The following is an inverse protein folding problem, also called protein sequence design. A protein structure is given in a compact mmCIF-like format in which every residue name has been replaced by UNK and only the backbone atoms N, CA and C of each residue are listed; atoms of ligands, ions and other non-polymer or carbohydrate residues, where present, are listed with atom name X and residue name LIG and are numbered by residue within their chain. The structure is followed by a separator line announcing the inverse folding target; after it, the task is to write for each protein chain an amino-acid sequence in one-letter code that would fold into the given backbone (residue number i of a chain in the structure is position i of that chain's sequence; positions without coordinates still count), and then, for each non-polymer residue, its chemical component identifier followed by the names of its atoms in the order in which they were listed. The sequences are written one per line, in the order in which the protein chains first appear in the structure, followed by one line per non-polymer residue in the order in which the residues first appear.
data_IF_427304383424
#
_entry.id   IF_427304383424
#
_cell.length_a   1.000
_cell.length_b   1.000
_cell.length_c   1.000
_cell.angle_alpha   90.00
_cell.angle_beta   90.00
_cell.angle_gamma   90.00
#
_symmetry.space_group_name_H-M   'P 1'
#
loop_
_entity.id
_entity.type
_entity.pdbx_description
1 polymer ?
#
# COMPACT_ATOMS: atom_id res chain seq x y z
N UNK A 1 18.85 -1.44 16.59
CA UNK A 1 17.66 -1.05 15.46
C UNK A 1 17.25 -2.09 15.04
N UNK A 2 18.13 -3.04 14.62
CA UNK A 2 17.01 -4.29 13.54
C UNK A 2 16.20 -5.03 14.31
N UNK A 3 16.35 -5.76 15.84
CA UNK A 3 15.73 -6.31 16.54
C UNK A 3 14.67 -5.57 16.93
N UNK A 4 14.24 -4.59 17.17
CA UNK A 4 13.05 -3.88 17.75
C UNK A 4 11.85 -3.48 16.47
N UNK A 5 12.35 -3.21 15.43
CA UNK A 5 11.36 -2.46 14.66
C UNK A 5 10.23 -3.77 14.77
N UNK A 6 9.97 -5.04 14.39
CA UNK A 6 8.73 -5.60 14.22
C UNK A 6 7.94 -5.62 15.78
N UNK A 7 8.74 -5.02 16.88
CA UNK A 7 8.07 -5.09 17.97
C UNK A 7 6.94 -4.21 17.78
N UNK A 8 7.66 -3.46 17.05
CA UNK A 8 7.24 -1.54 17.36
C UNK A 8 5.99 -1.77 16.55
N UNK A 9 6.14 -2.08 15.14
CA UNK A 9 5.46 -1.99 14.41
C UNK A 9 3.95 -2.89 15.15
N UNK A 10 3.88 -4.36 15.77
CA UNK A 10 3.03 -5.05 16.33
C UNK A 10 2.07 -3.93 17.17
N UNK A 11 3.33 -3.19 17.75
CA UNK A 11 2.25 -2.86 19.06
C UNK A 11 1.67 -1.42 18.77
N UNK A 12 2.44 -0.91 17.45
CA UNK A 12 1.73 0.47 16.66
C UNK A 12 0.18 -0.08 15.78
N UNK A 13 0.09 -1.40 15.59
CA UNK A 13 -0.88 -1.84 14.81
C UNK A 13 -1.80 -2.50 15.64
N UNK A 14 -1.84 -2.95 16.82
CA UNK A 14 -2.48 -2.99 17.65
C UNK A 14 -3.65 -1.35 18.91
N UNK A 15 -2.88 -0.62 17.87
CA UNK A 15 -3.28 0.81 18.67
C UNK A 15 -2.53 1.23 19.66
N UNK A 16 -1.65 0.70 20.21
CA UNK A 16 -0.62 1.39 20.97
C UNK A 16 -0.19 2.05 21.06
N UNK A 17 0.15 3.26 21.66
CA UNK A 17 0.69 4.88 21.48
C UNK A 17 2.09 4.70 21.63
N UNK A 18 2.73 5.83 20.60
CA UNK A 18 4.50 5.49 20.33
C UNK A 18 5.11 6.05 21.50
N UNK A 19 4.61 6.58 22.50
CA UNK A 19 5.26 6.95 23.78
C UNK A 19 5.26 5.77 24.64
N UNK A 20 4.41 5.03 24.86
CA UNK A 20 4.04 3.96 25.41
C UNK A 20 4.78 2.45 25.01
N UNK A 21 4.74 2.26 23.90
CA UNK A 21 6.15 1.36 22.50
C UNK A 21 7.01 1.90 23.50
N UNK A 22 7.62 3.27 23.78
CA UNK A 22 8.59 3.59 24.01
C UNK A 22 9.08 3.20 25.16
N UNK A 23 8.09 3.26 26.31
CA UNK A 23 8.35 3.37 27.87
C UNK A 23 8.48 1.56 28.04
N UNK A 24 7.60 0.86 27.07
CA UNK A 24 7.39 -0.87 27.08
C UNK A 24 8.47 -1.60 26.71
N UNK A 25 9.36 -0.89 25.93
CA UNK A 25 10.37 -1.08 24.89
C UNK A 25 11.81 -1.12 25.33
N UNK A 26 11.98 -0.04 26.46
CA UNK A 26 13.26 0.71 26.82
C UNK A 26 13.90 1.64 26.02
N UNK A 27 13.32 2.15 24.82
CA UNK A 27 13.74 2.93 23.93
C UNK A 27 12.93 4.38 23.98
N UNK A 28 13.93 5.26 23.52
CA UNK A 28 13.28 6.39 23.30
C UNK A 28 12.57 6.69 21.76
N UNK A 29 11.34 7.66 22.22
CA UNK A 29 10.45 7.58 21.23
C UNK A 29 10.60 8.11 19.91
N UNK A 30 11.65 9.09 19.53
CA UNK A 30 12.14 9.49 18.50
C UNK A 30 12.91 8.04 17.84
N UNK A 31 12.86 6.92 18.37
CA UNK A 31 13.31 5.86 17.50
C UNK A 31 12.22 5.08 17.21
N UNK A 32 10.94 4.97 18.06
CA UNK A 32 9.99 4.90 17.70
C UNK A 32 9.02 5.07 16.54
N UNK A 33 8.88 6.55 16.63
CA UNK A 33 8.52 7.84 15.41
C UNK A 33 9.67 7.02 14.56
N UNK A 34 10.40 6.87 14.11
CA UNK A 34 11.82 6.62 12.83
C UNK A 34 11.31 5.01 12.69
N UNK A 35 11.22 4.27 13.50
CA UNK A 35 10.44 2.93 12.84
C UNK A 35 9.26 2.99 12.20
N UNK A 36 8.08 3.81 12.80
CA UNK A 36 7.31 3.69 12.33
C UNK A 36 6.41 4.99 10.97
N UNK A 37 7.34 6.06 10.77
CA UNK A 37 6.80 6.85 10.15
C UNK A 37 7.00 6.11 8.68
N UNK A 38 7.97 5.07 8.32
CA UNK A 38 7.90 4.11 7.12
C UNK A 38 6.08 3.46 6.92
N UNK A 39 5.99 3.03 7.80
CA UNK A 39 4.69 2.24 7.69
C UNK A 39 3.97 2.96 7.69
N UNK A 40 3.11 4.39 8.15
CA UNK A 40 2.64 5.54 7.92
C UNK A 40 2.90 6.02 6.72
N UNK A 41 3.60 6.59 6.01
CA UNK A 41 3.92 7.10 4.90
C UNK A 41 3.56 5.83 3.77
N UNK A 42 3.28 4.07 3.58
CA UNK A 42 3.90 3.38 2.84
C UNK A 42 1.76 3.04 3.06
N UNK A 43 1.21 3.37 4.03
CA UNK A 43 -0.30 2.99 3.80
C UNK A 43 -0.91 4.36 3.44
N UNK A 44 -0.30 5.60 3.80
CA UNK A 44 -0.70 6.71 3.16
C UNK A 44 -0.42 6.86 1.37
N UNK A 45 0.82 6.31 1.38
CA UNK A 45 1.10 6.25 -0.51
C UNK A 45 0.15 5.68 -1.07
N UNK A 46 0.04 4.30 -0.36
CA UNK A 46 -0.98 3.25 -1.15
C UNK A 46 -1.80 4.03 -1.26
N UNK A 47 -3.03 4.37 -0.21
CA UNK A 47 -4.26 5.19 -0.38
C UNK A 47 -4.31 6.21 -1.21
N UNK A 48 -2.68 7.10 -1.43
CA UNK A 48 -2.80 8.26 -2.39
C UNK A 48 -2.41 8.08 -3.79
N UNK A 49 -2.16 6.47 -4.43
CA UNK A 49 -2.17 6.25 -5.49
C UNK A 49 -3.04 4.88 -5.96
N UNK A 50 -4.29 5.31 -5.52
CA UNK A 50 -5.50 4.26 -6.34
C UNK A 50 -5.21 3.85 -7.85
N UNK A 51 -4.42 5.15 -8.89
CA UNK A 51 -4.26 4.59 -10.02
C UNK A 51 -3.37 3.10 -9.54
N UNK A 52 -2.47 3.01 -9.34
CA UNK A 52 -1.54 1.69 -9.01
C UNK A 52 -2.45 0.88 -8.71
N UNK A 53 -3.10 0.40 -7.14
CA UNK A 53 -3.82 -0.15 -6.90
C UNK A 53 -4.32 -0.99 -7.88
N UNK A 54 -5.47 -0.03 -8.53
CA UNK A 54 -6.38 -0.54 -9.61
C UNK A 54 -5.66 -1.20 -10.75
N UNK A 55 -4.75 -0.89 -11.46
CA UNK A 55 -4.00 -1.40 -12.30
C UNK A 55 -3.31 -2.38 -11.94
N UNK A 56 -2.70 -2.65 -10.95
CA UNK A 56 -1.90 -4.12 -10.41
C UNK A 56 -2.89 -4.69 -9.98
N UNK A 57 -4.41 -4.45 -9.09
CA UNK A 57 -5.13 -5.34 -9.35
C UNK A 57 -5.34 -6.32 -10.63
N UNK A 58 -5.49 -5.87 -11.49
CA UNK A 58 -5.71 -6.18 -12.42
C UNK A 58 -4.73 -7.41 -13.09
N UNK A 59 -3.43 -6.67 -13.32
CA UNK A 59 -2.08 -7.46 -13.69
C UNK A 59 -2.26 -8.34 -12.67
N UNK A 60 -1.99 -8.55 -11.38
CA UNK A 60 -2.36 -9.69 -10.87
C UNK A 60 -3.34 -10.81 -10.95
N UNK A 61 -4.39 -10.17 -10.92
CA UNK A 61 -5.19 -11.20 -11.83
C UNK A 61 -5.18 -12.25 -13.22
N UNK A 62 -4.82 -11.33 -13.90
CA UNK A 62 -4.61 -12.08 -15.01
C UNK A 62 -3.38 -12.57 -15.23
N UNK A 63 -2.05 -11.97 -14.81
CA UNK A 63 -0.97 -12.73 -15.26
C UNK A 63 -0.55 -13.63 -14.44
N UNK A 64 -1.25 -13.93 -12.57
CA UNK A 64 -1.00 -14.85 -11.51
C UNK A 64 -2.36 -15.31 -11.66
N UNK A 65 -3.09 -15.56 -12.47
CA UNK A 65 -4.22 -16.55 -12.74
C UNK A 65 -3.20 -18.07 -12.97
N UNK A 66 -2.38 -18.28 -13.43
CA UNK A 66 -1.27 -19.45 -13.27
C UNK A 66 -0.13 -19.26 -12.35
N UNK A 67 0.29 -20.40 -12.11
CA UNK A 67 1.83 -20.31 -11.14
C UNK A 67 2.93 -20.33 -12.17
N UNK A 68 3.57 -19.26 -12.47
CA UNK A 68 4.77 -19.20 -13.01
C UNK A 68 6.02 -19.88 -12.66
N UNK A 69 6.58 -20.67 -13.64
CA UNK A 69 8.18 -21.00 -12.80
C UNK A 69 9.43 -20.58 -12.97
N UNK A 70 9.37 -19.27 -13.92
CA UNK A 70 10.84 -18.17 -14.02
C UNK A 70 10.09 -17.29 -13.98
N UNK A 71 11.15 -16.22 -13.77
CA UNK A 71 10.97 -14.56 -13.75
C UNK A 71 10.64 -14.45 -15.49
N UNK A 72 11.27 -14.93 -16.07
CA UNK A 72 10.77 -14.40 -17.72
C UNK A 72 8.93 -14.75 -18.44
N UNK A 73 8.55 -16.18 -17.31
CA UNK A 73 7.51 -16.52 -17.69
C UNK A 73 6.43 -15.09 -17.30
N UNK A 74 6.55 -14.93 -16.05
CA UNK A 74 5.84 -13.79 -15.10
C UNK A 74 6.06 -12.45 -16.00
N UNK A 75 7.01 -12.30 -16.67
CA UNK A 75 7.28 -10.68 -17.41
C UNK A 75 6.47 -10.62 -18.49
N UNK A 76 6.61 -12.14 -19.33
CA UNK A 76 5.74 -12.01 -20.78
C UNK A 76 3.70 -12.44 -20.21
N UNK A 77 3.82 -12.56 -18.98
CA UNK A 77 2.40 -12.84 -18.90
C UNK A 77 2.29 -11.28 -18.17
N UNK A 78 2.68 -10.40 -17.31
CA UNK A 78 2.56 -9.20 -17.35
C UNK A 78 2.29 -8.29 -18.43
N UNK A 79 3.20 -8.41 -19.67
CA UNK A 79 3.45 -7.57 -20.81
C UNK A 79 1.80 -7.78 -21.34
N UNK A 80 1.69 -9.54 -21.31
CA UNK A 80 0.27 -9.76 -22.00
C UNK A 80 -0.79 -8.97 -21.50
N UNK A 81 -0.60 -9.34 -20.33
CA UNK A 81 -2.01 -8.84 -19.45
C UNK A 81 -2.40 -7.08 -19.74
N UNK A 82 -1.00 -6.41 -19.30
CA UNK A 82 -1.38 -4.71 -19.76
C UNK A 82 -1.59 -4.37 -21.06
N UNK A 83 -1.28 -5.29 -22.50
CA UNK A 83 -1.76 -5.47 -23.32
C UNK A 83 -2.92 -5.40 -23.83
N UNK A 84 -3.87 -5.93 -23.17
CA UNK A 84 -5.56 -6.72 -22.84
C UNK A 84 -5.99 -6.23 -21.94
N UNK A 85 -5.16 -4.97 -21.62
CA UNK A 85 -6.03 -3.96 -20.58
C UNK A 85 -6.67 -2.89 -21.75
N UNK A 86 -8.35 -2.67 -22.01
CA UNK A 86 -8.70 -1.45 -22.68
C UNK A 86 -8.51 -0.16 -22.09
N UNK A 87 -8.68 0.69 -23.40
CA UNK A 87 -8.09 2.09 -23.22
C UNK A 87 -9.71 2.25 -21.88
N UNK A 88 -10.61 1.76 -22.12
CA UNK A 88 -11.66 2.29 -21.91
C UNK A 88 -12.35 1.94 -20.07
N UNK A 89 -11.43 0.91 -20.13
CA UNK A 89 -10.85 0.21 -18.80
C UNK A 89 -10.34 1.15 -18.08
N UNK A 90 -8.87 1.76 -18.92
CA UNK A 90 -7.87 2.61 -18.21
C UNK A 90 -8.32 3.77 -17.74
N UNK A 91 -9.62 4.29 -18.68
CA UNK A 91 -10.42 5.88 -18.47
C UNK A 91 -11.22 5.76 -17.14
N UNK A 92 -11.64 4.25 -17.23
CA UNK A 92 -12.94 4.03 -15.97
C UNK A 92 -11.87 4.38 -14.62
N UNK A 93 -10.76 3.72 -14.93
CA UNK A 93 -10.06 3.83 -13.39
C UNK A 93 -9.74 5.32 -13.18
N UNK A 94 -8.99 6.00 -14.33
CA UNK A 94 -8.74 7.86 -14.13
C UNK A 94 -9.82 8.27 -13.39
N UNK A 95 -10.78 8.09 -13.84
CA UNK A 95 -12.34 8.81 -13.65
C UNK A 95 -12.57 8.07 -12.26
N UNK A 96 -12.36 7.40 -11.49
CA UNK A 96 -12.42 6.83 -10.43
C UNK A 96 -11.71 7.56 -9.48
N UNK A 97 -9.98 7.59 -10.06
CA UNK A 97 -9.12 8.30 -9.62
C UNK A 97 -9.60 9.43 -8.76
N UNK A 98 -10.35 10.18 -9.64
CA UNK A 98 -10.25 11.80 -9.71
C UNK A 98 -12.13 11.83 -8.37
N UNK A 99 -12.84 10.76 -8.27
CA UNK A 99 -13.84 10.86 -7.25
C UNK A 99 -13.18 9.98 -6.00
N UNK A 100 -12.10 9.92 -5.91
CA UNK A 100 -11.88 9.12 -4.87
C UNK A 100 -10.70 9.73 -3.95
N UNK A 101 -10.14 10.74 -4.61
CA UNK A 101 -9.31 11.92 -4.19
C UNK A 101 -9.91 13.00 -3.63
N UNK A 102 -11.58 13.38 -4.55
CA UNK A 102 -12.49 13.75 -3.80
C UNK A 102 -12.92 13.76 -2.41
N UNK A 103 -13.14 12.17 -2.46
CA UNK A 103 -13.57 11.47 -1.25
C UNK A 103 -12.19 11.81 -0.19
N UNK A 104 -11.37 11.84 -0.66
CA UNK A 104 -10.01 11.49 0.47
C UNK A 104 -9.79 13.08 0.82
N UNK A 105 -10.36 14.12 0.23
CA UNK A 105 -10.18 15.65 0.65
C UNK A 105 -11.26 16.17 1.76
N UNK A 106 -12.57 15.47 0.97
CA UNK A 106 -13.82 15.18 2.28
C UNK A 106 -13.59 14.81 3.23
N UNK A 107 -12.77 13.78 3.52
CA UNK A 107 -12.72 13.33 4.22
C UNK A 107 -11.21 13.48 5.59
N UNK A 108 -10.80 15.13 5.20
CA UNK A 108 -9.71 15.03 5.14
C UNK A 108 -8.07 13.81 5.80
N UNK A 109 -8.15 13.37 4.47
CA UNK A 109 -7.40 12.60 4.88
C UNK A 109 -7.59 10.68 5.88
N UNK A 110 -8.94 10.75 6.02
CA UNK A 110 -9.28 9.50 7.17
C UNK A 110 -9.60 8.64 6.10
N UNK A 111 -10.40 7.52 7.14
CA UNK A 111 -10.81 6.35 6.05
C UNK A 111 -12.28 6.72 5.30
N UNK A 112 -12.43 5.93 4.11
CA UNK A 112 -13.22 6.25 3.08
C UNK A 112 -13.18 4.96 2.18
N UNK A 113 -14.68 4.26 1.71
CA UNK A 113 -14.66 3.73 0.96
C UNK A 113 -15.48 4.40 -0.80
#
# INVERSE_FOLDING_TARGET
MKEFRPAIIRMHERGVEKREIGRLLGIHEATVRKAVKPFEETETTAKRRPLDYSVWSILEEKACAKPHQIVESLKRALRKAWNEISVDTLRGIVDNFSKRLKKCIDANGGHFE
#
